data_IF_722818450086
#
_entry.id   IF_722818450086
#
_cell.length_a   1.000
_cell.length_b   1.000
_cell.length_c   1.000
_cell.angle_alpha   90.00
_cell.angle_beta   90.00
_cell.angle_gamma   90.00
#
_symmetry.space_group_name_H-M   'P 1'
#
loop_
_entity.id
_entity.type
_entity.pdbx_description
1 polymer ?
#
# COMPACT_ATOMS: atom_id res chain seq x y z
N UNK A 1 -14.98 1.49 10.46
CA UNK A 1 -14.61 0.74 8.92
C UNK A 1 -13.85 -0.36 8.95
N UNK A 2 -13.60 -1.55 8.32
CA UNK A 2 -12.79 -2.41 8.46
C UNK A 2 -12.43 -2.38 7.23
N UNK A 3 -10.91 -2.69 7.18
CA UNK A 3 -9.80 -2.24 5.63
C UNK A 3 -9.05 -4.07 5.84
N UNK A 4 -9.30 -4.65 4.96
CA UNK A 4 -8.22 -5.88 4.39
C UNK A 4 -6.89 -5.41 4.00
N UNK A 5 -5.68 -6.03 4.12
CA UNK A 5 -4.27 -5.60 3.37
C UNK A 5 -3.30 -6.74 2.85
N UNK A 6 -2.70 -6.41 2.46
CA UNK A 6 -1.65 -7.31 1.58
C UNK A 6 -0.43 -7.70 2.76
N UNK A 7 0.19 -6.25 2.94
CA UNK A 7 1.31 -6.94 4.50
C UNK A 7 1.16 -5.56 5.78
N UNK A 8 2.31 -5.59 6.21
CA UNK A 8 2.30 -4.77 6.96
C UNK A 8 2.87 -3.29 6.59
N UNK A 9 3.64 -2.80 5.65
CA UNK A 9 3.80 -1.62 5.03
C UNK A 9 2.41 -1.22 4.65
N UNK A 10 1.84 -1.50 3.87
CA UNK A 10 0.17 -0.99 3.73
C UNK A 10 -0.34 -0.94 4.86
N UNK A 11 -0.42 -1.36 6.11
CA UNK A 11 -1.19 -1.07 7.23
C UNK A 11 -0.65 -0.01 7.62
N UNK A 12 0.53 0.01 7.87
CA UNK A 12 1.67 1.19 8.38
C UNK A 12 1.28 2.41 7.63
N UNK A 13 0.87 2.56 6.55
CA UNK A 13 0.83 3.66 5.31
C UNK A 13 -0.86 3.99 5.54
N UNK A 14 -1.41 3.18 5.47
CA UNK A 14 -2.77 3.70 5.68
C UNK A 14 -3.44 3.76 6.90
N UNK A 15 -2.90 3.60 8.03
CA UNK A 15 -3.10 3.70 9.70
C UNK A 15 -2.79 5.69 9.56
N UNK A 16 -2.03 5.86 9.13
CA UNK A 16 -0.89 7.10 9.12
C UNK A 16 -2.11 7.95 8.13
N UNK A 17 -2.45 7.60 7.02
CA UNK A 17 -3.28 7.96 6.07
C UNK A 17 -4.90 8.35 6.75
N UNK A 18 -5.03 7.55 7.34
CA UNK A 18 -6.76 7.47 7.76
C UNK A 18 -6.27 8.48 9.00
N UNK A 19 -5.70 8.61 9.62
CA UNK A 19 -5.41 9.46 10.99
C UNK A 19 -5.52 10.86 10.53
N UNK A 20 -4.52 10.94 9.60
CA UNK A 20 -4.55 12.67 9.01
C UNK A 20 -5.75 12.79 8.22
N UNK A 21 -6.72 11.56 7.48
CA UNK A 21 -8.39 12.18 7.24
C UNK A 21 -8.98 11.98 8.37
N UNK A 22 -8.59 11.74 9.47
CA UNK A 22 -9.39 11.59 10.80
C UNK A 22 -10.71 10.43 10.26
N UNK A 23 -10.30 9.24 10.13
CA UNK A 23 -11.01 7.96 10.28
C UNK A 23 -10.64 7.34 10.95
N UNK A 24 -11.77 6.49 11.54
CA UNK A 24 -11.64 5.15 12.57
C UNK A 24 -11.36 4.05 11.74
N UNK A 25 -10.31 3.61 12.05
CA UNK A 25 -10.04 2.06 11.04
C UNK A 25 -9.84 0.70 12.02
N UNK A 26 -9.87 -0.03 11.48
CA UNK A 26 -9.73 -1.10 11.80
C UNK A 26 -8.78 -2.03 10.51
N UNK A 27 -7.77 -2.35 10.66
CA UNK A 27 -6.84 -3.14 9.67
C UNK A 27 -6.15 -4.07 9.61
N UNK A 28 -6.60 -5.09 8.98
CA UNK A 28 -6.14 -6.39 9.36
C UNK A 28 -5.12 -6.82 7.79
N UNK A 29 -4.25 -7.53 8.39
CA UNK A 29 -3.29 -7.96 7.58
C UNK A 29 -3.81 -9.39 6.56
N UNK A 30 -3.60 -10.12 5.25
CA UNK A 30 -3.92 -11.31 4.82
C UNK A 30 -2.77 -12.09 4.38
N UNK A 31 -1.87 -11.55 4.43
CA UNK A 31 -0.14 -11.69 4.19
C UNK A 31 -0.23 -12.70 2.62
N UNK A 32 -0.56 -10.78 2.03
CA UNK A 32 -0.10 -11.55 0.83
C UNK A 32 -1.49 -11.58 -0.04
N UNK A 33 -1.55 -11.06 -1.57
CA UNK A 33 -3.04 -11.24 -2.04
C UNK A 33 -3.60 -12.70 -2.53
N UNK A 34 -2.74 -13.43 -2.43
CA UNK A 34 -3.00 -14.96 -2.70
C UNK A 34 -4.09 -15.36 -1.49
N UNK A 35 -3.47 -14.95 0.13
CA UNK A 35 -3.67 -15.66 0.74
C UNK A 35 -5.36 -15.05 1.70
N UNK A 36 -6.11 -14.17 0.99
CA UNK A 36 -7.51 -13.79 1.59
C UNK A 36 -8.74 -15.46 2.31
N UNK A 37 -8.26 -15.74 1.03
CA UNK A 37 -8.89 -17.39 1.03
C UNK A 37 -8.80 -17.96 2.19
N UNK A 38 -7.32 -18.05 2.58
CA UNK A 38 -7.05 -19.00 3.90
C UNK A 38 -7.69 -18.12 4.91
N UNK A 39 -7.69 -17.09 4.80
CA UNK A 39 -8.19 -16.11 5.98
C UNK A 39 -9.80 -15.67 6.56
N UNK A 40 -10.84 -16.73 6.42
CA UNK A 40 -12.28 -16.40 6.04
C UNK A 40 -12.77 -16.07 7.81
N UNK A 41 -11.71 -15.73 8.32
CA UNK A 41 -12.50 -15.07 9.73
C UNK A 41 -11.93 -13.71 9.71
N UNK A 42 -11.38 -12.93 8.64
CA UNK A 42 -11.01 -12.00 8.29
C UNK A 42 -12.01 -11.22 7.56
N UNK A 43 -12.94 -12.08 6.73
CA UNK A 43 -14.24 -11.58 5.92
C UNK A 43 -15.34 -12.03 6.14
N UNK A 44 -16.22 -11.07 7.03
CA UNK A 44 -17.70 -11.83 7.36
C UNK A 44 -18.69 -11.20 6.46
N UNK A 45 -19.87 -12.13 6.69
CA UNK A 45 -21.24 -12.05 5.79
C UNK A 45 -21.99 -10.98 6.22
N UNK A 46 -21.84 -10.93 7.32
CA UNK A 46 -22.57 -9.78 8.06
C UNK A 46 -22.06 -8.23 8.01
N UNK A 47 -21.05 -8.06 7.61
CA UNK A 47 -19.70 -6.60 7.91
C UNK A 47 -19.30 -6.01 6.18
N UNK A 48 -19.71 -4.77 6.42
CA UNK A 48 -18.65 -4.34 4.62
C UNK A 48 -17.00 -4.31 5.39
N UNK A 49 -16.27 -5.01 4.57
CA UNK A 49 -15.31 -4.98 4.29
C UNK A 49 -14.24 -4.21 3.14
N UNK A 50 -13.49 -3.32 3.42
CA UNK A 50 -12.75 -2.99 2.29
C UNK A 50 -11.47 -3.75 2.18
N UNK A 51 -11.21 -3.87 0.68
CA UNK A 51 -10.17 -4.56 0.22
C UNK A 51 -8.69 -3.90 -0.83
N UNK A 52 -8.01 -3.34 0.03
CA UNK A 52 -6.74 -2.67 -0.63
C UNK A 52 -5.37 -3.11 -0.58
N UNK A 53 -5.47 -3.81 -1.90
CA UNK A 53 -4.57 -4.49 -1.94
C UNK A 53 -3.69 -4.18 -3.43
N UNK A 54 -2.34 -4.20 -3.83
CA UNK A 54 -1.38 -3.93 -5.25
C UNK A 54 -2.14 -4.34 -6.38
N UNK A 55 -2.00 -3.43 -7.30
CA UNK A 55 -2.02 -3.76 -9.03
C UNK A 55 -1.14 -4.62 -9.46
N UNK A 56 0.10 -4.97 -8.71
CA UNK A 56 1.21 -5.48 -9.39
C UNK A 56 1.75 -5.24 -10.75
N UNK A 57 2.15 -5.65 -11.58
CA UNK A 57 2.18 -5.72 -12.91
C UNK A 57 1.26 -5.51 -13.85
N UNK A 58 -0.13 -6.10 -13.25
CA UNK A 58 -1.28 -5.94 -14.21
C UNK A 58 -2.08 -5.93 -13.46
N UNK A 59 -3.18 -4.53 -13.88
CA UNK A 59 -4.44 -4.50 -12.76
C UNK A 59 -5.67 -5.18 -12.90
N UNK A 60 -5.69 -5.79 -13.69
CA UNK A 60 -7.09 -6.70 -14.33
C UNK A 60 -6.83 -8.03 -13.88
N UNK A 61 -5.41 -8.37 -14.04
CA UNK A 61 -5.24 -10.31 -12.92
C UNK A 61 -5.43 -9.78 -11.17
N UNK A 62 -4.63 -8.78 -10.80
CA UNK A 62 -4.77 -8.55 -9.95
C UNK A 62 -6.70 -8.47 -9.20
N UNK A 63 -7.06 -7.78 -9.99
CA UNK A 63 -8.49 -7.79 -9.12
C UNK A 63 -9.38 -8.93 -9.31
N UNK A 64 -8.93 -9.79 -10.54
CA UNK A 64 -9.63 -10.98 -10.93
C UNK A 64 -9.16 -12.11 -9.83
N UNK A 65 -8.00 -12.06 -8.96
CA UNK A 65 -7.88 -12.41 -8.62
C UNK A 65 -8.66 -12.81 -6.93
N UNK A 66 -8.06 -11.43 -7.01
CA UNK A 66 -9.15 -11.01 -5.21
C UNK A 66 -10.93 -11.37 -5.77
N UNK A 67 -11.12 -11.00 -6.72
CA UNK A 67 -12.46 -11.46 -7.28
C UNK A 67 -13.15 -12.72 -6.85
N UNK A 68 -12.04 -13.81 -7.65
CA UNK A 68 -11.93 -15.29 -7.70
C UNK A 68 -11.68 -15.66 -6.38
N UNK A 69 -10.79 -15.22 -5.19
CA UNK A 69 -11.04 -15.55 -3.99
C UNK A 69 -12.37 -15.40 -3.09
N UNK A 70 -12.35 -14.27 -2.83
CA UNK A 70 -13.73 -13.73 -2.29
C UNK A 70 -15.39 -14.74 -2.81
N UNK A 71 -15.31 -14.70 -3.96
CA UNK A 71 -16.28 -15.68 -4.82
C UNK A 71 -16.39 -16.91 -4.39
N UNK A 72 -14.63 -17.54 -3.77
CA UNK A 72 -15.28 -18.96 -3.44
C UNK A 72 -15.54 -18.99 -2.10
N UNK A 73 -15.36 -17.89 -1.12
CA UNK A 73 -15.61 -17.55 0.11
C UNK A 73 -17.03 -17.78 0.56
N UNK A 74 -17.70 -16.96 -1.18
CA UNK A 74 -19.08 -17.00 -1.09
C UNK A 74 -19.70 -15.39 -0.09
N UNK A 75 -18.44 -14.95 -0.40
CA UNK A 75 -18.54 -13.49 0.30
C UNK A 75 -19.86 -12.59 -0.75
N UNK A 76 -21.15 -11.48 -0.19
CA UNK A 76 -22.12 -11.21 -1.27
C UNK A 76 -21.02 -9.80 -1.84
N UNK A 77 -21.60 -9.64 -2.72
CA UNK A 77 -21.06 -8.42 -3.56
C UNK A 77 -20.82 -6.65 -2.97
N UNK A 78 -22.28 -6.96 -2.07
CA UNK A 78 -22.59 -5.95 -1.29
C UNK A 78 -21.57 -5.87 0.02
N UNK A 79 -21.40 -6.13 0.63
CA UNK A 79 -20.21 -6.49 1.89
C UNK A 79 -18.98 -6.15 1.12
N UNK A 80 -18.19 -6.17 0.25
CA UNK A 80 -16.88 -5.82 0.02
C UNK A 80 -16.87 -4.49 -1.09
N UNK A 81 -15.91 -3.65 -0.96
CA UNK A 81 -15.20 -3.38 -2.59
C UNK A 81 -13.56 -3.50 -2.32
N UNK A 82 -13.64 -3.32 -3.71
CA UNK A 82 -11.86 -3.13 -3.83
C UNK A 82 -11.60 -2.20 -4.16
N UNK A 83 -10.37 -1.77 -3.60
CA UNK A 83 -9.05 -0.42 -4.26
C UNK A 83 -7.77 -1.09 -4.74
N UNK A 84 -7.60 -0.94 -5.85
CA UNK A 84 -6.19 -1.64 -5.80
C UNK A 84 -4.77 -0.49 -6.32
N UNK A 85 -3.64 -0.16 -5.32
CA UNK A 85 -2.92 0.69 -5.04
C UNK A 85 -2.21 0.70 -6.70
N UNK A 86 -1.93 1.95 -7.48
CA UNK A 86 -1.27 2.93 -5.96
C UNK A 86 -3.15 3.81 -6.32
N UNK A 87 -3.80 3.92 -7.26
CA UNK A 87 -4.59 4.75 -7.38
C UNK A 87 -5.72 3.99 -8.24
N UNK A 88 -6.19 2.70 -7.97
CA UNK A 88 -7.55 2.03 -8.96
C UNK A 88 -7.05 2.07 -9.94
N UNK A 89 -6.44 2.53 -10.96
CA UNK A 89 -6.65 2.38 -12.37
C UNK A 89 -5.46 1.96 -13.13
N UNK A 90 -4.27 2.44 -12.42
CA UNK A 90 -2.80 2.03 -12.85
C UNK A 90 -2.59 0.75 -12.21
N UNK A 91 -1.27 -0.12 -13.03
CA UNK A 91 -0.55 -0.79 -12.48
C UNK A 91 0.60 -0.49 -11.41
N UNK A 92 0.92 -0.98 -10.37
CA UNK A 92 2.09 -0.81 -9.53
C UNK A 92 1.09 -1.04 -7.97
N UNK A 93 1.73 -0.45 -6.86
CA UNK A 93 1.57 -0.79 -5.73
C UNK A 93 2.24 0.12 -4.49
N UNK A 94 1.61 0.05 -3.37
CA UNK A 94 2.45 1.04 -2.89
C UNK A 94 3.60 2.02 -3.06
N UNK A 95 4.99 1.54 -2.85
CA UNK A 95 6.11 1.86 -3.46
C UNK A 95 5.62 2.82 -4.60
N UNK A 96 4.56 2.70 -5.50
CA UNK A 96 4.70 3.40 -6.84
C UNK A 96 3.59 4.98 -6.18
N UNK A 97 2.87 4.42 -5.37
CA UNK A 97 2.12 6.01 -4.80
C UNK A 97 2.87 6.48 -3.96
N UNK A 98 3.88 5.76 -3.03
CA UNK A 98 4.64 7.42 -2.36
C UNK A 98 5.39 7.78 -2.80
N UNK A 99 6.43 7.15 -3.92
CA UNK A 99 7.05 7.93 -5.03
C UNK A 99 6.43 9.31 -5.78
N UNK A 100 5.39 8.80 -5.72
CA UNK A 100 4.40 9.98 -6.69
C UNK A 100 3.95 11.20 -5.58
N UNK A 101 4.02 10.79 -4.73
CA UNK A 101 3.01 11.71 -3.26
C UNK A 101 4.24 12.32 -2.35
N UNK A 102 5.50 11.64 -2.44
CA UNK A 102 7.00 12.34 -2.06
C UNK A 102 7.40 13.75 -2.20
N UNK A 103 7.42 14.52 -1.10
CA UNK A 103 7.83 15.99 -0.73
C UNK A 103 9.34 15.97 -2.06
N UNK A 104 10.42 15.16 -1.23
CA UNK A 104 11.98 15.68 -1.24
C UNK A 104 12.22 14.75 -2.15
N UNK A 105 12.01 14.67 -3.77
CA UNK A 105 12.63 13.86 -4.82
C UNK A 105 13.68 13.17 -4.78
N UNK A 106 14.46 14.93 -4.30
CA UNK A 106 15.74 14.56 -4.57
C UNK A 106 16.21 13.30 -3.54
N UNK A 107 15.54 13.14 -2.45
CA UNK A 107 16.25 11.83 -1.60
C UNK A 107 15.83 10.68 -2.44
N UNK A 108 14.98 10.24 -3.22
CA UNK A 108 14.58 9.41 -4.07
C UNK A 108 15.37 9.31 -5.16
N UNK A 109 16.11 10.28 -6.36
CA UNK A 109 17.01 10.34 -6.59
C UNK A 109 18.59 9.97 -6.26
N UNK A 110 18.92 10.29 -4.91
CA UNK A 110 20.39 9.77 -4.67
C UNK A 110 20.22 8.31 -4.30
N UNK A 111 19.09 7.51 -3.96
CA UNK A 111 18.83 5.94 -3.98
C UNK A 111 18.81 5.34 -5.70
N UNK A 112 18.67 6.48 -6.68
CA UNK A 112 18.81 6.33 -7.97
C UNK A 112 20.55 6.52 -8.15
N UNK A 113 21.30 6.89 -8.13
CA UNK A 113 22.48 7.32 -7.61
C UNK A 113 23.23 6.11 -7.36
N UNK A 114 22.97 5.33 -5.95
CA UNK A 114 23.17 4.43 -5.01
C UNK A 114 23.02 2.77 -6.57
N UNK A 115 21.96 2.80 -6.98
CA UNK A 115 21.95 1.62 -7.79
C UNK A 115 22.37 1.91 -8.91
N UNK A 116 22.92 3.03 -9.31
CA UNK A 116 24.27 2.97 -10.60
C UNK A 116 25.14 3.32 -10.24
N UNK A 117 25.62 3.47 -8.70
CA UNK A 117 27.29 2.95 -8.55
C UNK A 117 27.01 1.42 -8.11
N UNK A 118 26.08 1.16 -7.50
CA UNK A 118 26.49 -0.47 -7.49
C UNK A 118 26.39 -1.37 -8.95
N UNK A 119 25.80 -0.70 -9.62
CA UNK A 119 25.40 -1.33 -11.27
C UNK A 119 27.37 -1.38 -11.61
N UNK A 120 27.79 -0.60 -11.88
CA UNK A 120 29.07 -0.27 -11.99
C UNK A 120 30.70 -0.77 -11.55
N UNK A 121 30.29 -1.71 -9.86
CA UNK A 121 31.34 -2.37 -9.63
C UNK A 121 31.62 -3.68 -10.37
N UNK A 122 30.57 -4.30 -11.55
CA UNK A 122 31.40 -5.46 -12.18
C UNK A 122 31.31 -6.56 -11.76
N UNK A 123 30.74 -6.42 -10.22
CA UNK A 123 30.59 -8.00 -8.87
C UNK A 123 29.60 -8.55 -10.05
N UNK A 124 30.47 -10.01 -10.19
CA UNK A 124 29.11 -11.24 -11.04
C UNK A 124 28.32 -11.24 -9.75
N UNK A 125 26.78 -11.21 -9.89
CA UNK A 125 25.55 -12.15 -9.41
C UNK A 125 25.34 -10.93 -8.36
N UNK A 126 25.34 -9.76 -8.29
CA UNK A 126 25.50 -8.46 -8.06
C UNK A 126 23.76 -8.27 -8.57
N UNK A 127 22.66 -7.63 -7.30
CA UNK A 127 21.60 -7.59 -7.49
C UNK A 127 21.20 -6.34 -7.50
N UNK A 128 20.21 -5.28 -8.14
CA UNK A 128 20.08 -3.89 -7.41
C UNK A 128 19.11 -4.35 -6.55
N UNK A 129 19.38 -3.15 -5.14
CA UNK A 129 17.37 -3.41 -4.09
C UNK A 129 16.27 -3.16 -4.95
N UNK A 130 15.33 -4.22 -4.69
CA UNK A 130 14.31 -3.56 -5.15
C UNK A 130 13.70 -1.91 -4.51
N UNK A 131 12.33 -2.22 -5.68
CA UNK A 131 11.24 -0.74 -5.45
C UNK A 131 11.54 -0.41 -3.43
N UNK A 132 10.83 -1.06 -3.04
CA UNK A 132 11.09 -1.46 -1.65
C UNK A 132 11.78 -0.55 -0.90
N UNK A 133 12.96 -1.15 -1.20
CA UNK A 133 14.22 -0.38 -0.80
C UNK A 133 14.16 0.60 -0.96
N UNK A 134 14.06 1.56 -1.67
CA UNK A 134 14.12 3.00 -2.32
C UNK A 134 12.93 3.59 -1.48
N UNK A 135 11.77 3.26 -1.46
CA UNK A 135 10.98 3.89 -0.36
C UNK A 135 10.95 3.80 0.95
N UNK A 136 11.77 2.61 1.59
CA UNK A 136 12.00 2.23 2.56
C UNK A 136 13.71 3.42 2.77
N UNK A 137 14.31 3.95 2.30
CA UNK A 137 15.82 4.42 2.50
C UNK A 137 15.23 6.19 2.46
N UNK A 138 14.18 6.31 1.94
CA UNK A 138 13.06 7.84 1.46
C UNK A 138 13.21 7.78 2.95
N UNK A 139 12.19 6.77 3.75
CA UNK A 139 11.46 7.27 4.74
C UNK A 139 12.29 7.34 5.92
N UNK A 140 13.86 6.07 6.40
CA UNK A 140 14.58 6.40 6.76
C UNK A 140 15.47 7.35 7.10
N UNK A 141 15.66 8.03 5.63
CA UNK A 141 16.05 9.52 5.73
C UNK A 141 15.80 10.83 6.51
N UNK A 142 14.20 10.43 7.22
CA UNK A 142 13.41 11.48 7.81
C UNK A 142 13.01 10.41 9.68
N UNK A 143 14.01 9.38 9.67
CA UNK A 143 13.81 8.82 10.71
C UNK A 143 12.84 7.80 11.48
N UNK A 144 12.37 7.44 10.29
CA UNK A 144 11.67 6.31 10.19
C UNK A 144 12.83 5.10 10.31
N UNK A 145 12.61 4.41 11.66
CA UNK A 145 13.85 3.21 12.03
C UNK A 145 13.33 2.08 11.48
N UNK A 146 12.01 1.78 12.24
CA UNK A 146 11.59 -0.01 12.11
C UNK A 146 9.92 0.33 12.33
N UNK A 147 9.05 -0.65 12.07
CA UNK A 147 7.90 -0.71 12.37
C UNK A 147 7.42 -0.56 13.88
N UNK A 148 8.36 -1.32 14.56
CA UNK A 148 7.78 -0.90 16.04
C UNK A 148 8.12 0.42 16.33
N UNK A 149 8.58 1.29 15.29
CA UNK A 149 8.83 2.63 15.69
C UNK A 149 7.80 3.72 14.94
N UNK A 150 6.73 2.99 13.90
CA UNK A 150 5.97 3.77 12.99
C UNK A 150 4.88 4.01 13.32
N UNK A 151 4.24 3.77 15.05
CA UNK A 151 3.32 4.82 15.48
C UNK A 151 3.52 6.30 15.75
N UNK A 152 5.02 6.44 16.02
CA UNK A 152 5.85 7.58 16.71
C UNK A 152 5.86 8.52 15.48
N UNK A 153 6.17 7.61 13.88
CA UNK A 153 6.41 8.63 12.97
C UNK A 153 5.24 9.27 12.17
N UNK A 154 5.40 10.25 12.23
CA UNK A 154 4.84 11.45 11.02
C UNK A 154 5.55 11.46 9.53
N UNK A 155 4.59 10.77 9.05
CA UNK A 155 4.84 10.88 7.39
C UNK A 155 4.66 12.20 6.50
N UNK A 156 3.55 12.60 7.03
CA UNK A 156 2.82 14.45 6.72
C UNK A 156 3.72 15.10 6.16
N UNK A 157 4.82 15.58 6.78
CA UNK A 157 5.90 16.80 6.42
C UNK A 157 7.06 15.67 5.39
N UNK A 158 6.40 14.78 4.66
CA UNK A 158 7.89 14.28 3.94
C UNK A 158 6.90 13.73 2.57
N UNK A 159 5.14 13.49 2.72
CA UNK A 159 4.42 13.01 1.62
C UNK A 159 3.66 14.69 1.75
N UNK A 160 3.02 14.42 0.19
CA UNK A 160 1.68 15.30 0.04
C UNK A 160 0.58 14.66 0.00
N UNK A 161 -0.12 14.63 1.01
CA UNK A 161 -1.32 14.13 1.38
C UNK A 161 -2.45 14.28 0.60
N UNK A 162 -2.30 15.53 -0.17
CA UNK A 162 -3.70 16.04 -0.78
C UNK A 162 -3.16 16.20 -2.45
N UNK A 163 -2.13 15.20 -2.75
CA UNK A 163 -1.88 15.22 -4.16
C UNK A 163 -2.95 14.33 -5.34
N UNK A 164 -2.65 14.81 -5.67
CA UNK A 164 -4.00 14.00 -6.64
C UNK A 164 -4.10 12.88 -6.93
N UNK A 165 -2.67 11.90 -6.52
CA UNK A 165 -2.40 10.64 -7.33
C UNK A 165 -3.12 9.72 -5.58
N UNK A 166 -3.58 10.66 -4.67
CA UNK A 166 -4.76 10.15 -3.51
C UNK A 166 -5.93 10.20 -3.89
N UNK A 167 -6.42 11.23 -4.75
CA UNK A 167 -7.76 11.45 -4.68
C UNK A 167 -8.42 10.42 -4.72
N UNK A 168 -8.97 9.27 -5.82
CA UNK A 168 -9.81 7.96 -5.54
C UNK A 168 -9.32 7.53 -4.29
N UNK A 169 -8.12 7.48 -3.90
CA UNK A 169 -7.96 6.36 -2.24
C UNK A 169 -8.67 7.16 -1.29
N UNK A 170 -8.11 8.29 -1.23
CA UNK A 170 -9.29 9.67 -0.59
C UNK A 170 -10.97 9.53 -0.82
N UNK A 171 -11.16 9.74 -1.50
CA UNK A 171 -12.84 9.45 -1.77
C UNK A 171 -13.29 7.90 -1.85
N UNK A 172 -12.98 7.19 -2.21
CA UNK A 172 -12.81 5.89 -1.46
C UNK A 172 -12.83 5.51 -0.45
N UNK A 173 -11.87 5.98 0.61
CA UNK A 173 -12.26 5.88 2.10
C UNK A 173 -13.47 6.63 2.44
N UNK A 174 -13.44 7.77 2.08
CA UNK A 174 -14.49 8.70 2.72
C UNK A 174 -16.09 7.94 2.15
N UNK A 175 -16.40 7.87 1.05
CA UNK A 175 -17.36 7.16 0.81
C UNK A 175 -17.59 5.82 1.42
N UNK A 176 -16.94 5.45 2.03
CA UNK A 176 -16.92 4.09 2.97
C UNK A 176 -17.21 4.27 3.95
N UNK A 177 -16.95 5.49 4.77
CA UNK A 177 -17.09 5.87 6.30
C UNK A 177 -18.21 7.02 6.56
N UNK A 178 -19.04 7.08 5.62
CA UNK A 178 -20.47 7.38 5.91
C UNK A 178 -21.50 6.52 6.50
#
# INVERSE_FOLDING_TARGET
>A
MHILVEGHTDKDFLELYCKYLNIDVRIDIVDGKNNLINKPNLIRNDEKHLIIFDADDYYNDSKTNIENQINQMNIPKENYDIFLLPNNKDSGNLETLIEKIALYKEVLNCFEGYEECISKLGINGIKLPHKKSKVFAYMESFGFKNPEEAENFDLSPYVDFENKYLEDLKNFLLYNNE
#
